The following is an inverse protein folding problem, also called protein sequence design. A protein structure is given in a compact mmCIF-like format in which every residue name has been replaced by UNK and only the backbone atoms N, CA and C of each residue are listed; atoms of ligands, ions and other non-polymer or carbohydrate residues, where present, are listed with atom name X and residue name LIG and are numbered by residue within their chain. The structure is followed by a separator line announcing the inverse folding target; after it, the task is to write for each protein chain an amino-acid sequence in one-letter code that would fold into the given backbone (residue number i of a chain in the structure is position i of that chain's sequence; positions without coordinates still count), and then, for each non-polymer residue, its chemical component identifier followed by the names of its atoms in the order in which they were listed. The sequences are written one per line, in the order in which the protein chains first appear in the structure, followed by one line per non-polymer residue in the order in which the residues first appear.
data_IF_469174108216
#
_entry.id   IF_469174108216
#
_cell.length_a   1.000
_cell.length_b   1.000
_cell.length_c   1.000
_cell.angle_alpha   90.00
_cell.angle_beta   90.00
_cell.angle_gamma   90.00
#
_symmetry.space_group_name_H-M   'P 1'
#
loop_
_entity.id
_entity.type
_entity.pdbx_description
1 polymer ?
#
# COMPACT_ATOMS: atom_id res chain seq x y z
N UNK A 1 7.35 31.99 -22.42
CA UNK A 1 6.38 31.68 -22.17
C UNK A 1 6.29 31.04 -20.50
N UNK A 2 5.91 30.55 -18.99
CA UNK A 2 6.09 29.68 -18.36
C UNK A 2 4.58 28.94 -19.26
N UNK A 3 4.73 27.75 -19.55
CA UNK A 3 3.89 27.00 -19.85
C UNK A 3 2.80 26.20 -18.58
N UNK A 4 1.62 27.08 -18.63
CA UNK A 4 0.67 26.88 -17.32
C UNK A 4 0.18 25.41 -17.68
N UNK A 5 -0.01 25.14 -16.72
CA UNK A 5 -0.93 23.74 -16.75
C UNK A 5 -2.27 24.22 -16.98
N UNK A 6 -3.34 23.83 -17.87
CA UNK A 6 -4.50 24.13 -18.43
C UNK A 6 -5.70 22.72 -18.15
N UNK A 7 -6.72 22.96 -17.85
CA UNK A 7 -7.71 21.80 -18.04
C UNK A 7 -8.85 22.31 -19.54
N UNK A 8 -8.93 21.07 -20.11
CA UNK A 8 -10.45 20.78 -21.08
C UNK A 8 -11.23 19.93 -20.71
N UNK A 9 -12.43 19.56 -20.92
CA UNK A 9 -13.14 18.75 -20.81
C UNK A 9 -13.85 18.47 -21.63
N UNK A 10 -13.99 17.02 -22.16
CA UNK A 10 -14.80 16.17 -23.24
C UNK A 10 -15.35 14.89 -22.57
N UNK A 11 -16.10 14.47 -23.67
CA UNK A 11 -16.87 13.40 -23.21
C UNK A 11 -16.73 12.32 -24.38
N UNK A 12 -16.40 10.74 -23.51
CA UNK A 12 -15.89 10.03 -24.79
C UNK A 12 -17.01 8.55 -24.53
N UNK A 13 -17.52 7.62 -25.49
CA UNK A 13 -17.89 6.46 -25.69
C UNK A 13 -17.24 5.55 -25.38
N UNK A 14 -17.61 4.64 -24.23
CA UNK A 14 -16.66 3.64 -23.76
C UNK A 14 -16.21 2.91 -24.55
N UNK A 15 -16.70 2.56 -25.88
CA UNK A 15 -15.82 2.49 -27.28
C UNK A 15 -14.61 2.76 -27.66
N UNK A 16 -14.52 4.41 -27.48
CA UNK A 16 -13.61 4.86 -28.26
C UNK A 16 -12.59 4.53 -26.63
N UNK A 17 -12.50 4.80 -25.30
CA UNK A 17 -11.81 4.59 -24.58
C UNK A 17 -10.88 3.05 -24.74
N UNK A 18 -11.62 2.09 -24.13
CA UNK A 18 -11.33 0.89 -24.91
C UNK A 18 -10.53 0.76 -26.02
N UNK A 19 -10.68 1.14 -27.36
CA UNK A 19 -10.00 1.17 -28.13
C UNK A 19 -8.45 1.77 -28.12
N UNK A 20 -8.63 3.08 -27.16
CA UNK A 20 -7.21 3.85 -26.65
C UNK A 20 -6.35 3.40 -25.50
N UNK A 21 -7.36 2.34 -25.08
CA UNK A 21 -6.62 1.21 -24.09
C UNK A 21 -5.69 0.38 -24.52
N UNK A 22 -6.29 -0.26 -25.00
CA UNK A 22 -6.13 -1.05 -26.37
C UNK A 22 -4.96 -1.19 -27.24
N UNK A 23 -5.20 -0.05 -26.98
CA UNK A 23 -4.15 0.45 -28.27
C UNK A 23 -2.99 1.70 -28.05
N UNK A 24 -2.64 1.48 -26.77
CA UNK A 24 -1.78 2.66 -26.22
C UNK A 24 -0.87 2.93 -27.07
N UNK A 25 -0.16 2.14 -27.59
CA UNK A 25 1.14 2.98 -28.13
C UNK A 25 0.93 3.75 -29.39
N UNK A 26 -0.45 3.97 -29.87
CA UNK A 26 -0.73 4.78 -30.87
C UNK A 26 -0.72 5.96 -30.55
N UNK A 27 -0.87 7.14 -31.59
CA UNK A 27 -1.16 8.67 -31.53
C UNK A 27 -2.08 8.76 -29.83
N UNK A 28 -3.17 8.19 -29.98
CA UNK A 28 -4.32 8.63 -28.51
C UNK A 28 -4.24 7.38 -27.52
N UNK A 29 -2.73 6.50 -27.85
CA UNK A 29 -3.64 6.02 -26.98
C UNK A 29 -3.71 6.21 -25.35
N UNK A 30 -3.78 5.31 -24.31
CA UNK A 30 -4.17 5.81 -22.70
C UNK A 30 -3.06 4.26 -22.38
N UNK A 31 -2.30 5.33 -21.18
CA UNK A 31 -1.78 4.17 -20.31
C UNK A 31 -2.60 4.71 -19.05
N UNK A 32 -3.05 3.53 -18.69
CA UNK A 32 -4.00 3.19 -17.24
C UNK A 32 -3.58 3.44 -16.30
N UNK A 33 -1.61 2.56 -16.11
CA UNK A 33 -0.78 2.36 -14.94
C UNK A 33 0.24 2.94 -15.31
N UNK A 34 0.47 4.39 -15.04
CA UNK A 34 1.68 5.31 -15.22
C UNK A 34 2.44 4.53 -14.14
N UNK A 35 3.57 5.17 -13.66
CA UNK A 35 4.90 5.27 -12.70
C UNK A 35 4.36 5.42 -11.25
N UNK A 36 3.58 6.63 -11.39
CA UNK A 36 3.40 7.14 -9.89
C UNK A 36 1.78 6.23 -9.21
N UNK A 37 0.54 5.79 -10.48
CA UNK A 37 -0.38 5.00 -10.13
C UNK A 37 -0.38 3.58 -9.40
N UNK A 38 -0.98 3.42 -8.70
CA UNK A 38 -1.19 2.05 -7.70
C UNK A 38 -1.41 0.82 -8.89
N UNK A 39 -1.28 -0.17 -8.57
CA UNK A 39 -1.62 -1.90 -9.43
C UNK A 39 -3.19 -1.41 -8.94
N UNK A 40 -4.16 -2.69 -9.47
CA UNK A 40 -5.41 -2.54 -9.54
C UNK A 40 -5.83 -3.38 -8.58
N UNK A 41 -6.72 -2.77 -7.35
CA UNK A 41 -7.03 -2.57 -6.15
C UNK A 41 -8.93 -2.97 -5.53
N UNK A 42 -9.34 -2.85 -6.55
CA UNK A 42 -10.76 -2.75 -6.62
C UNK A 42 -10.97 -4.39 -6.14
N UNK A 43 -11.81 -4.89 -4.96
CA UNK A 43 -12.87 -5.63 -4.71
C UNK A 43 -13.85 -5.90 -5.78
N UNK A 44 -14.11 -7.05 -5.48
CA UNK A 44 -15.05 -7.11 -6.34
C UNK A 44 -16.45 -6.34 -6.25
N UNK A 45 -17.13 -6.17 -4.96
CA UNK A 45 -18.00 -5.19 -4.58
C UNK A 45 -18.02 -3.78 -5.09
N UNK A 46 -16.98 -3.35 -5.34
CA UNK A 46 -16.97 -1.84 -6.20
C UNK A 46 -17.29 -2.01 -7.75
N UNK A 47 -16.56 -3.18 -8.24
CA UNK A 47 -16.27 -3.61 -9.77
C UNK A 47 -18.21 -3.70 -9.95
N UNK A 48 -18.81 -4.61 -9.23
CA UNK A 48 -20.13 -4.98 -9.21
C UNK A 48 -21.18 -3.89 -9.01
N UNK A 49 -20.79 -2.93 -8.26
CA UNK A 49 -21.67 -1.19 -8.09
C UNK A 49 -21.51 -0.55 -9.35
N UNK A 50 -20.06 -0.37 -10.12
CA UNK A 50 -19.56 0.12 -11.43
C UNK A 50 -20.67 -0.08 -12.23
N UNK A 51 -21.05 -1.47 -12.99
CA UNK A 51 -21.33 -2.45 -13.83
C UNK A 51 -22.70 -1.69 -13.60
N UNK A 52 -23.27 -2.35 -12.09
CA UNK A 52 -24.73 -2.12 -12.40
C UNK A 52 -24.96 -0.71 -12.81
N UNK A 53 -24.28 0.49 -11.93
CA UNK A 53 -24.18 1.81 -12.73
C UNK A 53 -24.41 1.98 -14.24
N UNK A 54 -23.28 1.28 -15.05
CA UNK A 54 -23.25 1.65 -16.40
C UNK A 54 -24.83 0.84 -17.21
N UNK A 55 -25.00 -0.19 -16.67
CA UNK A 55 -25.95 -0.46 -17.17
C UNK A 55 -27.35 -0.40 -17.47
N UNK A 56 -27.85 0.56 -15.98
CA UNK A 56 -28.79 1.55 -15.93
C UNK A 56 -28.80 2.90 -15.78
N UNK A 57 -27.47 2.86 -16.89
CA UNK A 57 -27.65 4.37 -17.90
C UNK A 57 -27.19 5.94 -16.62
N UNK A 58 -26.87 5.28 -15.46
CA UNK A 58 -26.16 5.91 -14.00
C UNK A 58 -24.69 6.79 -14.51
N UNK A 59 -24.54 7.89 -14.13
CA UNK A 59 -23.26 8.55 -14.14
C UNK A 59 -22.25 7.68 -13.27
N UNK A 60 -21.17 7.59 -14.13
CA UNK A 60 -19.83 6.66 -13.34
C UNK A 60 -19.09 8.22 -12.66
N UNK A 61 -19.19 9.28 -12.52
CA UNK A 61 -18.28 9.85 -12.53
C UNK A 61 -16.98 10.51 -13.41
N UNK A 62 -16.52 11.50 -13.26
CA UNK A 62 -15.45 12.09 -13.75
C UNK A 62 -14.03 10.75 -14.28
N UNK A 63 -13.10 11.43 -15.33
CA UNK A 63 -12.04 10.51 -14.92
C UNK A 63 -10.93 11.48 -15.90
N UNK A 64 -10.06 11.59 -15.09
CA UNK A 64 -8.81 12.87 -15.48
C UNK A 64 -7.47 11.51 -16.30
N UNK A 65 -7.17 12.78 -17.04
CA UNK A 65 -6.23 12.48 -18.22
C UNK A 65 -5.16 13.16 -18.18
N UNK A 66 -3.99 13.19 -17.83
CA UNK A 66 -2.92 14.04 -18.04
C UNK A 66 -2.79 13.40 -19.99
N UNK A 67 -2.59 14.93 -20.51
CA UNK A 67 -1.90 14.87 -21.99
C UNK A 67 -0.36 15.42 -21.98
N UNK A 68 0.27 14.03 -22.65
CA UNK A 68 1.67 14.44 -22.35
C UNK A 68 2.42 14.80 -23.97
N UNK A 69 3.23 15.82 -23.82
CA UNK A 69 3.94 16.46 -24.89
C UNK A 69 4.94 15.39 -25.52
N UNK A 70 5.37 14.14 -25.07
CA UNK A 70 5.83 13.73 -25.61
C UNK A 70 5.53 12.05 -24.59
N UNK A 71 5.50 10.74 -25.79
CA UNK A 71 5.19 9.53 -25.10
C UNK A 71 6.00 8.85 -24.18
N UNK A 72 5.27 8.72 -22.92
CA UNK A 72 5.26 8.23 -21.59
C UNK A 72 6.84 6.33 -22.04
N UNK A 73 6.90 6.08 -21.26
CA UNK A 73 7.72 4.90 -21.17
C UNK A 73 7.41 3.90 -21.77
N UNK A 74 6.17 3.70 -22.36
CA UNK A 74 5.49 2.92 -22.25
C UNK A 74 4.80 2.99 -24.22
N UNK A 75 5.37 4.01 -24.37
CA UNK A 75 4.43 4.78 -25.89
C UNK A 75 3.27 5.45 -25.71
N UNK A 76 2.69 5.99 -24.90
CA UNK A 76 1.57 6.31 -24.62
C UNK A 76 1.58 7.98 -24.44
N UNK A 77 0.23 8.50 -25.09
CA UNK A 77 0.46 9.95 -25.42
C UNK A 77 -0.37 10.61 -24.18
N UNK A 78 -1.16 9.83 -23.81
CA UNK A 78 -2.32 9.90 -22.69
C UNK A 78 -1.83 8.77 -20.97
N UNK A 79 -2.12 10.16 -19.90
CA UNK A 79 -2.21 8.62 -18.54
C UNK A 79 -2.90 9.09 -17.54
N UNK A 80 -3.53 8.27 -17.36
CA UNK A 80 -4.58 8.07 -16.08
C UNK A 80 -4.39 8.66 -14.92
N UNK A 81 -4.37 10.21 -14.84
CA UNK A 81 -4.48 10.45 -13.21
C UNK A 81 -5.90 10.27 -12.58
N UNK A 82 -6.86 10.57 -12.77
CA UNK A 82 -8.06 9.75 -11.58
C UNK A 82 -9.08 8.61 -12.83
N UNK A 83 -9.70 7.73 -12.24
CA UNK A 83 -10.78 6.84 -12.86
C UNK A 83 -9.71 5.51 -13.29
N UNK A 84 -8.78 5.57 -12.69
CA UNK A 84 -7.88 3.97 -13.15
C UNK A 84 -9.01 2.72 -13.05
N UNK A 85 -9.10 2.63 -11.95
CA UNK A 85 -9.88 1.40 -11.39
C UNK A 85 -11.15 1.27 -12.23
N UNK A 86 -11.49 2.39 -12.45
CA UNK A 86 -12.64 2.25 -12.86
C UNK A 86 -12.83 1.99 -14.68
N UNK A 87 -11.87 2.58 -15.38
CA UNK A 87 -11.26 1.78 -16.79
C UNK A 87 -10.60 1.04 -16.75
N UNK A 88 -10.04 0.53 -15.83
CA UNK A 88 -9.61 -1.38 -16.00
C UNK A 88 -10.58 -2.18 -15.84
N UNK A 89 -11.47 -2.02 -14.85
CA UNK A 89 -12.58 -3.03 -14.47
C UNK A 89 -13.67 -2.95 -15.89
N UNK A 90 -13.54 -1.83 -16.77
CA UNK A 90 -14.40 -1.09 -18.25
C UNK A 90 -13.66 -2.15 -19.03
N UNK A 91 -12.40 -2.17 -19.02
CA UNK A 91 -11.50 -2.96 -20.40
C UNK A 91 -11.57 -4.36 -19.98
N UNK A 92 -11.51 -4.95 -18.51
CA UNK A 92 -11.05 -5.89 -18.43
C UNK A 92 -13.01 -6.91 -18.51
N UNK A 93 -13.55 -6.80 -18.47
CA UNK A 93 -15.11 -7.31 -18.67
C UNK A 93 -15.30 -7.38 -20.28
N UNK A 94 -15.30 -6.26 -20.72
CA UNK A 94 -15.03 -6.10 -22.32
C UNK A 94 -14.58 -7.37 -23.21
N UNK A 95 -13.31 -6.79 -23.12
CA UNK A 95 -12.07 -8.25 -23.52
C UNK A 95 -12.44 -9.30 -22.88
N UNK A 96 -13.10 -9.72 -21.91
CA UNK A 96 -13.78 -10.83 -21.05
C UNK A 96 -12.45 -11.71 -20.20
N UNK A 97 -11.99 -10.98 -19.22
CA UNK A 97 -10.94 -11.13 -18.56
C UNK A 97 -11.03 -11.03 -17.64
N UNK A 98 -13.01 -10.47 -17.12
CA UNK A 98 -13.74 -10.22 -15.94
C UNK A 98 -14.69 -10.73 -16.23
N UNK A 99 -15.55 -11.17 -15.34
CA UNK A 99 -17.22 -12.12 -15.47
C UNK A 99 -17.55 -11.38 -13.61
N UNK A 100 -19.04 -10.85 -14.16
CA UNK A 100 -19.76 -10.72 -12.61
C UNK A 100 -20.24 -11.44 -12.19
N UNK A 101 -20.45 -12.40 -11.06
CA UNK A 101 -20.78 -13.02 -10.74
C UNK A 101 -22.09 -13.06 -9.21
N UNK A 102 -22.61 -14.27 -8.71
CA UNK A 102 -23.60 -13.81 -7.59
C UNK A 102 -24.81 -13.09 -7.45
N UNK A 103 -25.05 -12.08 -6.80
CA UNK A 103 -26.41 -11.13 -6.69
C UNK A 103 -26.63 -10.38 -7.32
N UNK A 104 -25.46 -9.77 -8.00
CA UNK A 104 -24.53 -8.35 -8.35
C UNK A 104 -25.57 -9.07 -10.24
N UNK A 105 -25.23 -9.84 -10.42
CA UNK A 105 -25.19 -10.45 -11.86
C UNK A 105 -26.84 -10.46 -11.83
N UNK A 106 -27.16 -11.05 -10.87
CA UNK A 106 -28.80 -11.67 -11.14
C UNK A 106 -29.38 -10.42 -11.36
N UNK A 107 -29.01 -9.55 -10.65
CA UNK A 107 -29.72 -7.99 -10.35
C UNK A 107 -29.67 -7.36 -11.81
N UNK A 108 -28.70 -7.64 -12.42
CA UNK A 108 -28.35 -7.28 -13.75
C UNK A 108 -28.99 -8.13 -14.94
N UNK A 109 -29.39 -9.33 -14.91
CA UNK A 109 -29.72 -10.24 -15.62
C UNK A 109 -31.45 -9.98 -15.64
N UNK A 110 -31.87 -9.62 -14.42
CA UNK A 110 -33.32 -8.97 -14.20
C UNK A 110 -33.79 -7.75 -14.57
N UNK A 111 -33.04 -6.99 -14.53
CA UNK A 111 -33.08 -5.55 -14.89
C UNK A 111 -33.12 -5.99 -16.77
N UNK A 112 -32.30 -6.11 -17.07
CA UNK A 112 -31.93 -6.60 -18.80
C UNK A 112 -33.03 -6.91 -19.05
N UNK A 113 -33.53 -8.19 -18.61
CA UNK A 113 -35.12 -8.95 -18.93
C UNK A 113 -36.29 -8.05 -18.81
N UNK A 114 -36.16 -7.09 -17.72
CA UNK A 114 -37.33 -6.01 -17.87
C UNK A 114 -37.19 -5.14 -18.87
N UNK A 115 -36.44 -4.58 -19.27
CA UNK A 115 -35.76 -3.52 -20.01
C UNK A 115 -35.91 -3.83 -21.44
N UNK A 116 -35.47 -4.96 -21.63
CA UNK A 116 -35.58 -5.32 -23.33
C UNK A 116 -37.19 -5.67 -23.28
N UNK A 117 -37.90 -6.48 -22.23
CA UNK A 117 -38.96 -7.29 -22.82
C UNK A 117 -39.23 -7.75 -23.52
N UNK A 118 -40.35 -8.30 -24.61
CA UNK A 118 -40.19 -9.38 -25.44
C UNK A 118 -39.52 -9.26 -26.74
N UNK A 119 -38.67 -8.23 -26.92
CA UNK A 119 -37.51 -8.71 -27.41
C UNK A 119 -37.01 -9.81 -28.25
N UNK A 120 -36.69 -10.26 -29.60
CA UNK A 120 -35.99 -11.44 -30.08
C UNK A 120 -34.80 -11.47 -29.79
N UNK A 121 -34.12 -11.87 -28.51
CA UNK A 121 -32.51 -11.84 -29.23
C UNK A 121 -32.36 -13.39 -28.49
N UNK A 122 -30.84 -14.00 -28.91
CA UNK A 122 -30.85 -15.59 -28.53
C UNK A 122 -30.03 -15.30 -27.43
N UNK A 123 -29.32 -14.07 -26.97
CA UNK A 123 -29.02 -14.57 -25.51
C UNK A 123 -29.83 -13.32 -24.39
N UNK A 124 -30.81 -12.87 -24.82
CA UNK A 124 -32.17 -12.83 -24.12
C UNK A 124 -32.54 -13.86 -23.41
N UNK A 125 -32.85 -14.54 -24.28
CA UNK A 125 -33.43 -16.16 -23.99
C UNK A 125 -32.17 -17.03 -23.11
N UNK A 126 -31.32 -16.98 -23.43
CA UNK A 126 -30.30 -18.01 -22.39
C UNK A 126 -30.33 -17.19 -21.14
N UNK A 127 -30.34 -15.78 -21.13
CA UNK A 127 -29.75 -15.14 -19.76
C UNK A 127 -31.39 -15.66 -19.23
N UNK A 128 -32.54 -15.52 -19.71
CA UNK A 128 -33.85 -15.74 -18.40
C UNK A 128 -33.74 -17.22 -18.23
N UNK A 129 -32.98 -18.00 -19.23
CA UNK A 129 -33.00 -19.16 -18.69
C UNK A 129 -31.93 -19.71 -17.50
N UNK A 130 -30.73 -18.86 -17.54
CA UNK A 130 -30.21 -18.94 -16.56
C UNK A 130 -30.96 -18.12 -15.25
N UNK A 131 -31.76 -16.97 -15.07
CA UNK A 131 -32.33 -16.60 -14.24
C UNK A 131 -33.68 -17.58 -13.68
N UNK A 132 -33.73 -18.83 -13.68
CA UNK A 132 -34.77 -19.52 -13.61
C UNK A 132 -33.60 -20.89 -12.78
N UNK A 133 -32.72 -20.57 -12.72
CA UNK A 133 -31.88 -21.95 -12.07
C UNK A 133 -31.32 -21.28 -10.65
N UNK A 134 -31.60 -21.95 -9.72
CA UNK A 134 -30.82 -21.82 -8.48
C UNK A 134 -29.81 -21.36 -8.11
N UNK A 135 -28.58 -21.89 -8.94
CA UNK A 135 -27.09 -21.26 -9.01
C UNK A 135 -26.91 -20.31 -8.68
N UNK A 136 -25.66 -20.29 -8.76
CA UNK A 136 -24.61 -18.47 -8.69
C UNK A 136 -24.58 -18.53 -10.52
N UNK A 137 -24.80 -17.58 -10.43
CA UNK A 137 -25.52 -16.83 -11.80
C UNK A 137 -24.36 -16.03 -12.02
N UNK A 138 -23.19 -16.36 -13.25
CA UNK A 138 -22.12 -15.55 -13.61
C UNK A 138 -22.62 -14.99 -15.28
N UNK A 139 -22.05 -13.86 -15.34
CA UNK A 139 -22.78 -12.92 -16.89
C UNK A 139 -21.24 -12.93 -17.38
N UNK A 140 -20.66 -12.32 -18.52
CA UNK A 140 -19.84 -12.20 -19.36
C UNK A 140 -20.13 -11.22 -20.21
N UNK A 141 -19.55 -10.55 -21.11
CA UNK A 141 -19.79 -9.17 -22.19
C UNK A 141 -20.25 -10.18 -23.04
N UNK A 142 -20.20 -11.13 -23.71
CA UNK A 142 -20.34 -11.72 -24.95
C UNK A 142 -21.54 -12.50 -24.58
N UNK A 143 -22.01 -12.40 -23.59
CA UNK A 143 -23.31 -13.47 -22.92
C UNK A 143 -24.35 -12.15 -22.92
N UNK A 144 -24.11 -11.25 -23.19
CA UNK A 144 -25.01 -9.66 -23.02
C UNK A 144 -25.57 -9.96 -24.86
N UNK A 145 -27.38 -9.24 -24.19
CA UNK A 145 -27.94 -9.12 -26.02
C UNK A 145 -26.84 -7.89 -26.66
N UNK A 146 -27.38 -8.05 -28.01
CA UNK A 146 -26.34 -6.64 -29.14
C UNK A 146 -27.18 -5.21 -28.06
N UNK A 147 -28.62 -5.12 -28.26
CA UNK A 147 -28.74 -3.63 -28.03
C UNK A 147 -28.01 -3.29 -26.62
N UNK A 148 -27.96 -4.29 -25.65
CA UNK A 148 -26.86 -4.00 -24.15
C UNK A 148 -25.75 -3.62 -24.57
N UNK A 149 -25.14 -4.69 -25.22
CA UNK A 149 -23.45 -4.12 -25.59
C UNK A 149 -23.61 -2.54 -26.25
N UNK A 150 -24.44 -2.48 -27.05
CA UNK A 150 -24.67 -0.91 -27.91
C UNK A 150 -24.88 0.15 -27.12
N UNK A 151 -25.50 -0.34 -26.03
CA UNK A 151 -25.73 0.84 -24.92
C UNK A 151 -24.43 0.76 -23.83
N UNK A 152 -23.73 -0.18 -23.71
CA UNK A 152 -22.59 -0.28 -22.83
C UNK A 152 -21.53 1.07 -23.51
N UNK A 153 -21.10 0.95 -25.27
CA UNK A 153 -20.21 1.04 -25.68
C UNK A 153 -20.40 2.50 -26.16
N UNK A 154 -21.61 2.67 -26.14
CA UNK A 154 -21.92 4.55 -26.06
C UNK A 154 -22.31 4.90 -25.30
N UNK A 155 -22.13 4.74 -24.23
CA UNK A 155 -22.56 5.57 -22.71
C UNK A 155 -20.83 6.13 -22.91
N UNK A 156 -21.15 7.44 -22.89
CA UNK A 156 -20.36 8.34 -22.23
C UNK A 156 -19.56 8.70 -21.27
N UNK A 157 -18.63 8.66 -21.12
CA UNK A 157 -17.75 8.89 -19.99
C UNK A 157 -17.52 10.63 -19.46
N UNK A 158 -17.71 11.05 -18.83
CA UNK A 158 -16.73 12.37 -19.03
C UNK A 158 -15.65 12.40 -18.57
N UNK A 159 -14.85 13.02 -18.99
CA UNK A 159 -12.75 13.07 -19.18
C UNK A 159 -12.72 14.70 -18.63
N UNK A 160 -11.60 14.83 -18.27
CA UNK A 160 -11.03 16.36 -18.01
C UNK A 160 -9.75 15.82 -18.47
N UNK A 161 -8.87 16.56 -20.01
CA UNK A 161 -7.88 16.20 -19.91
C UNK A 161 -7.06 17.45 -19.74
N UNK A 162 -6.07 17.45 -19.04
CA UNK A 162 -4.78 18.38 -18.47
C UNK A 162 -3.72 18.19 -19.14
N UNK A 163 -3.53 19.54 -19.46
CA UNK A 163 -2.34 19.89 -20.45
C UNK A 163 -1.86 20.67 -20.39
N UNK A 164 -0.31 20.39 -20.67
CA UNK A 164 0.99 21.47 -20.41
C UNK A 164 1.26 21.57 -18.75
N UNK A 165 1.49 20.02 -18.19
CA UNK A 165 1.78 19.96 -16.92
C UNK A 165 2.99 19.16 -16.76
N UNK A 166 3.56 19.42 -15.75
CA UNK A 166 4.72 18.78 -15.15
C UNK A 166 4.43 17.69 -14.71
N UNK A 167 5.95 17.16 -14.21
CA UNK A 167 5.42 15.81 -13.53
C UNK A 167 5.22 16.19 -11.86
N UNK A 168 5.61 17.22 -11.56
CA UNK A 168 5.46 17.67 -10.34
C UNK A 168 3.66 18.29 -9.71
N UNK A 169 3.70 19.33 -10.88
CA UNK A 169 2.05 19.57 -10.84
C UNK A 169 0.77 18.71 -10.96
N UNK A 170 1.55 17.38 -11.79
CA UNK A 170 0.10 16.42 -11.73
C UNK A 170 0.27 15.62 -10.52
N UNK A 171 1.59 15.39 -9.86
CA UNK A 171 1.49 14.50 -8.37
C UNK A 171 0.83 15.85 -7.35
N UNK A 172 1.15 16.77 -7.52
CA UNK A 172 0.51 17.90 -6.69
C UNK A 172 -1.50 18.00 -7.07
N UNK A 173 -1.45 18.13 -8.02
CA UNK A 173 -2.80 18.10 -8.49
C UNK A 173 -3.65 16.18 -8.29
N UNK A 174 -3.13 15.35 -7.97
CA UNK A 174 -3.04 14.14 -7.98
C UNK A 174 -3.27 13.82 -6.19
N UNK A 175 -2.92 14.77 -5.62
CA UNK A 175 -3.22 14.83 -4.00
C UNK A 175 -4.30 15.86 -3.87
N UNK A 176 -4.85 16.51 -4.35
CA UNK A 176 -6.08 17.48 -3.97
C UNK A 176 -7.29 16.82 -4.90
N UNK A 177 -7.17 16.29 -5.83
CA UNK A 177 -8.80 15.13 -5.92
C UNK A 177 -8.65 14.39 -5.66
N UNK A 178 -8.15 13.38 -4.68
CA UNK A 178 -8.25 12.30 -4.18
C UNK A 178 -8.40 12.71 -2.47
N UNK A 179 -8.43 14.52 -2.35
CA UNK A 179 -9.43 14.68 -0.83
C UNK A 179 -11.00 14.02 -0.80
N UNK A 180 -11.01 13.81 -1.41
CA UNK A 180 -12.95 13.13 -1.24
C UNK A 180 -13.02 11.79 -1.09
N UNK A 181 -11.24 10.65 -1.67
CA UNK A 181 -11.53 9.45 -0.72
C UNK A 181 -10.18 9.28 -0.57
N UNK A 182 -10.05 8.96 0.87
CA UNK A 182 -9.18 9.03 1.75
C UNK A 182 -7.34 8.20 0.63
N UNK A 183 -5.99 8.87 0.45
CA UNK A 183 -5.28 8.35 0.27
C UNK A 183 -4.73 7.20 0.92
N UNK A 184 -4.65 5.82 0.79
CA UNK A 184 -3.60 5.04 1.39
C UNK A 184 -2.29 5.43 1.45
N UNK A 185 -1.79 4.90 2.78
CA UNK A 185 0.09 5.39 3.13
C UNK A 185 0.70 5.45 1.72
N UNK A 186 0.82 4.27 1.26
CA UNK A 186 2.08 3.93 0.02
C UNK A 186 1.96 4.90 -0.90
N UNK A 187 0.36 5.93 -1.56
CA UNK A 187 0.37 6.16 -2.38
C UNK A 187 0.88 7.93 -2.09
N UNK A 188 0.61 8.02 -0.68
CA UNK A 188 1.65 9.39 -0.51
C UNK A 188 3.45 9.25 -0.70
N UNK A 189 3.58 8.25 0.11
CA UNK A 189 4.82 8.29 0.00
C UNK A 189 5.64 8.02 -1.21
N UNK A 190 4.82 7.51 -2.51
CA UNK A 190 4.89 7.51 -4.09
C UNK A 190 4.85 9.32 -4.39
N UNK A 191 4.00 10.29 -4.22
CA UNK A 191 3.74 11.68 -4.97
C UNK A 191 4.13 11.95 -4.06
N UNK A 192 5.32 12.03 -2.50
CA UNK A 192 5.69 13.34 -1.94
C UNK A 192 7.18 13.29 -2.85
N UNK A 193 7.43 14.11 -3.73
CA UNK A 193 8.17 15.08 -4.51
C UNK A 193 9.55 15.31 -3.74
N UNK A 194 10.92 14.19 -3.77
CA UNK A 194 12.17 14.53 -3.32
C UNK A 194 12.05 15.09 -1.42
N UNK A 195 11.36 14.20 -0.79
CA UNK A 195 11.30 14.45 0.47
C UNK A 195 12.72 15.10 0.86
N UNK A 196 13.17 15.89 1.97
CA UNK A 196 14.35 15.87 2.60
C UNK A 196 15.01 14.22 3.11
N UNK A 197 14.36 13.72 3.78
CA UNK A 197 14.41 12.38 4.39
C UNK A 197 14.62 11.28 3.22
N UNK A 198 14.69 11.65 1.69
CA UNK A 198 14.79 10.56 0.47
C UNK A 198 16.21 10.21 0.85
N UNK A 199 17.40 11.50 0.62
CA UNK A 199 18.70 11.60 1.06
C UNK A 199 19.15 10.23 1.90
N UNK A 200 18.44 9.51 3.21
CA UNK A 200 19.12 9.05 4.35
C UNK A 200 18.66 7.70 3.93
N UNK A 201 17.28 7.70 2.89
CA UNK A 201 17.21 6.18 2.58
C UNK A 201 18.37 5.60 1.07
N UNK A 202 18.35 6.42 0.46
CA UNK A 202 19.30 6.56 -0.48
C UNK A 202 20.98 6.07 -0.03
N UNK A 203 21.08 6.01 0.98
CA UNK A 203 22.68 5.90 1.67
C UNK A 203 22.34 4.24 2.35
N UNK A 204 21.57 3.52 1.97
CA UNK A 204 21.48 2.06 2.50
C UNK A 204 21.75 1.42 1.07
N UNK A 205 22.81 0.94 0.98
CA UNK A 205 23.47 0.13 -0.27
C UNK A 205 22.95 -0.52 -1.05
N UNK A 206 22.03 -1.56 -0.07
CA UNK A 206 21.30 -2.59 -0.90
C UNK A 206 19.95 -2.68 -0.23
N UNK A 207 18.92 -1.77 -0.51
CA UNK A 207 17.51 -1.72 0.35
C UNK A 207 17.28 -3.44 -0.07
N UNK A 208 17.04 -4.21 -0.77
CA UNK A 208 16.37 -5.85 -1.19
C UNK A 208 17.19 -6.24 -0.68
N UNK A 209 18.80 -6.35 0.03
CA UNK A 209 19.23 -7.26 0.43
C UNK A 209 19.04 -7.26 1.93
N UNK A 210 18.59 -6.47 2.60
CA UNK A 210 18.76 -5.88 4.10
C UNK A 210 17.17 -6.63 4.19
N UNK A 211 16.06 -6.04 3.93
CA UNK A 211 14.95 -6.86 3.51
C UNK A 211 15.15 -8.38 3.51
N UNK A 212 15.76 -8.85 2.62
CA UNK A 212 15.66 -10.26 2.01
C UNK A 212 16.19 -10.65 3.70
N UNK A 213 17.17 -10.64 3.89
CA UNK A 213 17.93 -11.11 5.48
C UNK A 213 16.24 -11.00 6.32
N UNK A 214 15.52 -9.83 6.27
CA UNK A 214 14.95 -9.57 7.63
C UNK A 214 12.87 -10.41 7.25
N UNK A 215 13.56 -10.88 5.78
CA UNK A 215 12.39 -11.57 5.35
C UNK A 215 10.80 -10.61 5.67
N UNK A 216 11.35 -9.21 5.04
CA UNK A 216 10.35 -7.96 5.59
C UNK A 216 9.54 -8.25 4.07
N UNK A 217 8.08 -8.41 4.18
CA UNK A 217 7.40 -7.21 3.05
C UNK A 217 7.54 -6.18 2.71
N UNK A 218 8.05 -5.82 1.48
CA UNK A 218 8.17 -4.49 1.31
C UNK A 218 7.29 -4.02 0.19
N UNK A 219 5.62 -4.54 0.33
CA UNK A 219 4.48 -3.89 -0.42
C UNK A 219 4.36 -2.58 -0.53
N UNK A 220 4.17 -1.81 -1.44
CA UNK A 220 3.99 -0.09 -1.35
C UNK A 220 4.99 0.40 -0.69
N UNK A 221 6.04 0.52 -0.14
CA UNK A 221 6.86 1.19 0.24
C UNK A 221 6.85 0.94 1.89
N UNK A 222 6.53 -0.20 2.31
CA UNK A 222 6.35 -0.18 3.57
C UNK A 222 7.74 0.31 4.91
N UNK A 223 8.60 0.13 3.96
CA UNK A 223 9.98 -0.10 5.04
C UNK A 223 10.12 1.60 4.83
N UNK A 224 9.65 2.31 4.09
CA UNK A 224 10.14 3.69 3.48
C UNK A 224 9.05 4.29 4.69
N UNK A 225 7.83 3.99 5.04
CA UNK A 225 7.08 4.33 6.36
C UNK A 225 7.30 4.25 7.09
N UNK A 226 8.03 2.88 7.56
CA UNK A 226 8.49 2.45 8.89
C UNK A 226 9.72 3.19 9.23
N UNK A 227 10.68 3.34 8.40
CA UNK A 227 11.73 4.32 8.08
C UNK A 227 11.22 5.98 8.84
N UNK A 228 10.68 6.39 8.17
CA UNK A 228 10.15 8.04 8.53
C UNK A 228 9.49 8.05 9.67
N UNK A 229 9.12 7.17 9.79
CA UNK A 229 7.96 7.20 11.30
C UNK A 229 9.01 6.99 12.74
N UNK A 230 10.04 6.35 12.19
CA UNK A 230 11.19 6.25 13.05
C UNK A 230 12.09 7.95 12.80
N UNK A 231 12.31 7.97 11.58
CA UNK A 231 12.87 9.45 12.20
C UNK A 231 12.14 10.93 12.36
N UNK A 232 10.44 10.64 12.56
CA UNK A 232 9.72 11.83 13.27
C UNK A 232 10.22 11.47 14.48
N UNK A 233 9.63 10.04 15.29
CA UNK A 233 10.47 10.04 16.80
C UNK A 233 11.50 10.64 17.50
N UNK A 234 12.53 10.17 16.63
CA UNK A 234 13.60 10.47 16.70
C UNK A 234 14.32 11.79 16.78
N UNK A 235 13.55 13.04 15.62
CA UNK A 235 13.40 14.34 15.54
C UNK A 235 12.74 14.92 16.67
N UNK A 236 12.09 14.15 17.69
CA UNK A 236 10.56 14.73 18.31
C UNK A 236 9.36 14.82 17.47
N UNK A 237 9.27 15.30 16.12
CA UNK A 237 8.15 15.71 16.17
C UNK A 237 6.77 14.98 15.40
N UNK A 238 6.86 13.37 15.91
CA UNK A 238 5.63 12.63 15.97
C UNK A 238 6.14 11.95 16.67
N UNK A 239 4.75 11.04 16.94
CA UNK A 239 5.17 9.84 18.47
C UNK A 239 5.40 8.61 18.49
N UNK A 240 5.46 7.79 18.35
CA UNK A 240 5.51 6.05 18.51
C UNK A 240 4.11 5.69 17.85
N UNK A 241 4.07 4.85 16.77
CA UNK A 241 2.78 4.23 17.17
C UNK A 241 1.12 5.66 16.47
N UNK A 242 2.12 6.58 15.77
CA UNK A 242 0.87 7.42 15.26
C UNK A 242 0.40 7.10 13.78
N UNK A 243 -0.60 7.48 13.52
CA UNK A 243 -1.28 7.53 12.24
C UNK A 243 -0.40 7.25 10.87
N UNK A 244 -0.84 6.77 9.85
CA UNK A 244 0.24 6.58 8.47
C UNK A 244 0.12 8.25 8.01
N UNK A 245 -1.35 9.31 8.17
CA UNK A 245 -0.91 10.45 7.79
C UNK A 245 -0.07 11.52 8.41
N UNK A 246 0.08 10.96 9.33
CA UNK A 246 0.59 11.80 10.57
C UNK A 246 2.58 11.67 10.02
N UNK A 247 2.38 10.25 10.10
CA UNK A 247 4.09 10.34 9.57
C UNK A 247 4.62 10.92 7.95
N UNK A 248 3.43 10.94 6.78
CA UNK A 248 3.68 11.75 6.10
C UNK A 248 3.50 13.05 5.87
N UNK A 249 2.84 13.42 6.64
CA UNK A 249 2.91 14.88 6.87
C UNK A 249 4.10 15.67 7.04
N UNK A 250 4.55 14.84 8.56
CA UNK A 250 6.09 14.66 8.81
C UNK A 250 6.96 14.73 7.81
N UNK A 251 7.03 13.22 6.68
CA UNK A 251 7.82 13.00 5.69
C UNK A 251 7.79 14.37 4.55
N UNK A 252 6.53 15.05 4.79
CA UNK A 252 6.38 16.06 3.46
C UNK A 252 6.82 17.12 3.86
N UNK A 253 6.73 17.94 5.24
CA UNK A 253 6.93 19.41 5.91
C UNK A 253 8.49 19.16 6.62
N UNK A 254 8.77 17.78 6.59
CA UNK A 254 10.01 17.85 7.28
C UNK A 254 11.57 18.67 5.77
N UNK A 255 12.47 20.03 6.29
CA UNK A 255 13.46 20.18 5.53
C UNK A 255 14.11 19.76 5.82
N UNK A 256 14.55 19.81 7.08
CA UNK A 256 15.99 19.04 7.70
C UNK A 256 15.41 18.33 8.91
N UNK A 257 17.01 17.15 8.94
CA UNK A 257 16.31 16.84 10.71
C UNK A 257 17.07 17.59 11.44
N UNK A 258 17.23 17.54 13.05
CA UNK A 258 17.77 17.87 13.61
C UNK A 258 19.05 17.06 13.98
N UNK A 259 20.54 18.11 14.59
CA UNK A 259 21.76 17.23 14.57
C UNK A 259 21.32 16.03 15.35
N UNK A 260 21.15 16.07 16.28
CA UNK A 260 20.61 14.74 17.20
C UNK A 260 20.17 13.22 16.40
N UNK A 261 18.59 13.50 15.56
CA UNK A 261 18.43 12.62 14.74
C UNK A 261 19.21 12.47 13.14
N UNK A 262 19.72 13.51 12.75
CA UNK A 262 20.80 13.07 11.81
C UNK A 262 21.67 12.34 12.67
N UNK A 263 22.35 12.34 13.53
CA UNK A 263 23.60 11.39 14.01
C UNK A 263 23.10 10.14 14.13
N UNK A 264 21.68 10.07 15.11
CA UNK A 264 21.08 8.79 15.05
C UNK A 264 20.75 7.77 13.81
N UNK A 265 20.46 8.54 12.70
CA UNK A 265 20.39 7.87 11.37
C UNK A 265 21.39 7.78 10.61
N UNK A 266 22.82 8.12 10.90
CA UNK A 266 23.69 7.94 10.61
C UNK A 266 24.56 6.57 10.92
N UNK A 267 24.30 6.56 12.32
CA UNK A 267 24.43 5.59 13.02
C UNK A 267 23.37 4.31 12.82
N UNK A 268 22.27 4.04 12.11
CA UNK A 268 21.42 3.11 12.16
C UNK A 268 21.74 2.86 10.41
N UNK A 269 22.38 3.64 9.64
CA UNK A 269 22.54 3.47 8.00
C UNK A 269 23.97 2.64 8.39
N UNK A 270 24.66 3.41 8.76
CA UNK A 270 25.93 2.19 8.85
C UNK A 270 26.32 0.52 9.46
N UNK A 271 24.74 0.76 10.44
CA UNK A 271 25.04 -1.01 11.06
C UNK A 271 24.02 -1.39 10.13
N UNK A 272 23.29 -1.06 9.16
CA UNK A 272 22.01 -1.60 8.06
C UNK A 272 23.73 -1.66 7.01
N UNK A 273 24.34 -0.80 6.78
CA UNK A 273 25.44 -1.61 5.57
C UNK A 273 26.60 -2.24 5.97
N UNK A 274 26.51 -2.14 7.32
CA UNK A 274 27.40 -3.43 7.71
C UNK A 274 26.61 -4.57 7.67
N UNK A 275 25.38 -4.80 8.44
CA UNK A 275 24.55 -6.01 7.70
C UNK A 275 24.78 -6.47 6.50
N UNK A 276 24.28 -5.72 5.26
CA UNK A 276 24.28 -6.05 4.11
C UNK A 276 25.43 -6.25 3.76
N UNK A 277 26.74 -5.88 3.82
CA UNK A 277 28.15 -6.54 3.65
C UNK A 277 28.41 -7.80 3.66
N UNK A 278 27.41 -7.90 4.78
CA UNK A 278 27.86 -9.32 5.23
C UNK A 278 27.56 -10.77 4.22
N UNK A 279 27.96 -11.17 3.83
CA UNK A 279 27.68 -12.24 2.69
C UNK A 279 27.18 -13.68 2.90
N UNK A 280 27.98 -13.50 4.33
CA UNK A 280 27.39 -14.64 4.76
C UNK A 280 25.72 -15.19 5.59
N UNK A 281 25.32 -14.04 5.78
CA UNK A 281 24.01 -14.05 5.96
C UNK A 281 22.98 -14.40 5.01
N UNK A 282 22.52 -15.19 5.57
CA UNK A 282 21.61 -16.17 4.33
C UNK A 282 20.23 -15.03 4.28
N UNK A 283 19.55 -15.22 3.42
CA UNK A 283 18.29 -14.73 3.05
C UNK A 283 16.91 -15.82 3.85
N UNK A 284 15.88 -14.33 4.33
CA UNK A 284 15.48 -14.92 5.58
C UNK A 284 15.35 -15.68 6.69
N UNK A 285 16.80 -15.06 7.31
CA UNK A 285 17.37 -15.65 8.61
C UNK A 285 15.98 -15.11 9.65
N UNK A 286 15.57 -14.05 9.81
CA UNK A 286 14.45 -13.96 10.48
C UNK A 286 13.23 -13.31 9.91
N UNK A 287 11.91 -13.73 10.25
CA UNK A 287 10.50 -13.19 9.71
C UNK A 287 10.38 -12.24 10.67
N UNK A 288 10.41 -10.53 9.72
CA UNK A 288 10.13 -9.39 10.31
C UNK A 288 8.58 -8.75 9.77
N UNK A 289 8.12 -8.53 11.17
CA UNK A 289 6.90 -8.29 11.05
C UNK A 289 6.89 -6.48 11.05
N UNK A 290 5.93 -5.70 11.26
CA UNK A 290 6.25 -3.83 11.46
C UNK A 290 6.34 -3.84 13.04
N UNK A 291 6.00 -4.39 14.16
CA UNK A 291 7.09 -4.23 14.95
C UNK A 291 8.45 -4.74 15.19
N UNK A 292 8.57 -6.10 14.71
CA UNK A 292 10.59 -6.67 14.63
C UNK A 292 11.58 -5.28 13.90
N UNK A 293 10.19 -4.42 12.74
CA UNK A 293 11.33 -3.62 11.50
C UNK A 293 11.58 -2.35 12.42
N UNK A 294 10.53 -1.60 13.42
CA UNK A 294 10.63 -0.77 14.09
C UNK A 294 11.29 -0.81 15.66
N UNK A 295 11.19 -2.40 15.96
CA UNK A 295 12.20 -2.62 17.09
C UNK A 295 13.88 -3.01 16.38
N UNK A 296 13.91 -3.26 15.68
CA UNK A 296 15.25 -3.31 14.49
C UNK A 296 15.90 -1.59 14.19
N UNK A 297 15.12 -1.13 13.85
CA UNK A 297 15.67 0.37 13.25
C UNK A 297 15.61 1.07 14.46
N UNK A 298 15.19 1.02 15.78
CA UNK A 298 14.81 1.93 16.79
C UNK A 298 15.99 1.41 17.30
N UNK A 299 16.19 -0.02 18.35
CA UNK A 299 17.58 -0.39 18.88
C UNK A 299 18.97 -0.08 18.36
N UNK A 300 18.75 -0.09 16.79
CA UNK A 300 20.07 0.50 16.22
C UNK A 300 20.19 1.68 16.16
N UNK A 301 19.36 2.87 15.72
CA UNK A 301 19.60 3.97 15.76
C UNK A 301 20.01 5.12 16.97
N UNK A 302 19.50 4.07 18.54
CA UNK A 302 19.89 4.67 19.72
C UNK A 302 20.92 4.07 20.10
N UNK A 303 21.14 3.45 18.93
CA UNK A 303 22.93 2.71 19.67
C UNK A 303 23.01 1.52 21.05
N UNK A 304 21.57 1.17 21.46
CA UNK A 304 21.45 0.68 22.35
C UNK A 304 21.68 -1.50 21.62
N UNK A 305 21.85 -1.67 20.74
CA UNK A 305 22.51 -3.05 20.24
C UNK A 305 23.22 -2.07 18.90
N UNK A 306 24.45 -3.17 19.13
CA UNK A 306 25.68 -2.94 18.31
C UNK A 306 25.17 -4.14 17.24
N UNK A 307 24.53 -4.03 16.03
CA UNK A 307 24.19 -5.25 14.96
C UNK A 307 25.40 -5.19 13.70
N UNK A 308 26.58 -4.23 13.91
CA UNK A 308 27.96 -4.63 13.34
C UNK A 308 28.47 -5.80 13.96
N UNK A 309 28.56 -5.97 15.44
CA UNK A 309 29.37 -7.14 15.80
C UNK A 309 28.20 -8.31 16.27
N UNK A 310 28.23 -9.69 15.57
CA UNK A 310 28.10 -10.27 16.26
C UNK A 310 26.42 -10.28 15.43
N UNK A 311 26.20 -9.82 13.92
CA UNK A 311 24.99 -9.64 13.20
C UNK A 311 23.94 -10.71 13.31
N UNK A 312 24.32 -12.26 12.84
CA UNK A 312 23.21 -13.13 12.82
C UNK A 312 22.88 -13.52 13.96
N UNK A 313 23.73 -13.30 15.31
CA UNK A 313 22.72 -13.89 16.44
C UNK A 313 21.83 -12.92 17.34
N UNK A 314 22.57 -11.31 16.89
CA UNK A 314 21.75 -10.33 17.29
C UNK A 314 20.07 -10.51 16.78
N UNK A 315 20.05 -10.59 15.40
CA UNK A 315 19.27 -10.42 14.77
C UNK A 315 18.23 -11.57 14.75
N UNK A 316 18.95 -13.33 15.21
CA UNK A 316 18.06 -13.98 15.39
C UNK A 316 17.43 -13.92 16.87
N UNK A 317 18.04 -12.86 17.26
CA UNK A 317 17.67 -12.99 19.35
C UNK A 317 16.51 -11.95 19.04
N UNK A 318 16.25 -11.02 18.16
CA UNK A 318 15.39 -10.22 18.01
C UNK A 318 14.08 -10.66 17.42
N UNK A 319 14.64 -11.57 16.38
CA UNK A 319 13.43 -12.26 15.86
C UNK A 319 12.50 -13.30 16.85
N UNK A 320 13.77 -13.72 17.77
CA UNK A 320 12.97 -15.13 18.93
C UNK A 320 12.31 -14.06 19.55
N UNK A 321 12.69 -12.96 20.05
CA UNK A 321 11.75 -11.93 21.06
C UNK A 321 10.74 -11.66 20.36
N UNK A 322 10.66 -11.41 19.41
CA UNK A 322 9.50 -10.86 18.79
C UNK A 322 8.49 -12.00 18.42
N UNK A 323 8.67 -13.21 17.99
CA UNK A 323 8.06 -14.64 17.68
C UNK A 323 6.76 -14.79 19.27
N UNK A 324 7.90 -14.43 20.45
CA UNK A 324 7.50 -14.87 21.78
C UNK A 324 6.73 -13.79 22.15
N UNK A 325 6.94 -12.02 21.45
CA UNK A 325 5.33 -11.31 22.09
C UNK A 325 4.46 -11.73 21.24
N UNK A 326 4.46 -12.69 20.76
CA UNK A 326 3.29 -12.67 19.92
C UNK A 326 1.85 -13.67 21.23
N UNK A 327 2.48 -14.44 21.85
CA UNK A 327 1.79 -14.74 22.91
C UNK A 327 0.36 -13.48 23.84
N UNK A 328 1.48 -12.65 24.10
CA UNK A 328 0.60 -11.76 24.84
C UNK A 328 -0.61 -11.04 24.04
N UNK A 329 -0.98 -11.47 23.07
CA UNK A 329 -2.03 -11.30 21.94
C UNK A 329 -2.80 -12.29 21.59
N UNK A 330 -2.39 -13.31 21.56
CA UNK A 330 -3.31 -14.30 21.54
C UNK A 330 -4.45 -14.60 22.55
N UNK A 331 -5.24 -15.36 21.64
CA UNK A 331 -6.63 -15.93 22.22
C UNK A 331 -6.94 -17.07 23.04
N UNK A 332 -5.47 -17.60 22.58
CA UNK A 332 -6.04 -19.37 23.21
C UNK A 332 -5.51 -19.00 24.86
N UNK A 333 -6.18 -19.94 25.71
CA UNK A 333 -6.10 -20.01 26.66
C UNK A 333 -4.76 -20.88 26.99
N UNK A 334 -3.72 -19.78 28.47
CA UNK A 334 -2.64 -20.79 28.34
C UNK A 334 -1.40 -20.18 27.36
N UNK A 335 -1.70 -19.15 26.74
CA UNK A 335 -0.57 -19.50 25.39
C UNK A 335 1.07 -18.75 26.02
N UNK A 336 0.85 -17.60 27.01
CA UNK A 336 2.02 -17.07 27.64
C UNK A 336 2.83 -18.42 28.02
N UNK A 337 2.05 -18.98 29.32
CA UNK A 337 2.63 -19.71 30.12
C UNK A 337 3.37 -21.02 29.32
N UNK A 338 2.36 -21.35 28.13
CA UNK A 338 3.62 -22.14 27.35
C UNK A 338 5.05 -21.92 26.93
N UNK A 339 4.79 -20.55 26.07
CA UNK A 339 5.87 -19.87 25.43
C UNK A 339 6.98 -19.21 26.63
N UNK A 340 6.43 -19.06 27.58
CA UNK A 340 7.65 -18.69 28.69
C UNK A 340 7.52 -19.67 29.70
N UNK A 341 8.02 -20.75 28.76
CA UNK A 341 8.05 -21.68 30.35
C UNK A 341 9.60 -21.72 30.31
N UNK A 342 9.70 -21.70 31.73
CA UNK A 342 11.46 -21.24 32.46
C UNK A 342 11.92 -19.81 32.43
N UNK A 343 10.53 -18.98 31.89
CA UNK A 343 11.16 -17.78 32.54
C UNK A 343 10.60 -17.16 34.13
N UNK A 344 11.30 -16.35 34.28
CA UNK A 344 11.01 -15.78 35.72
C UNK A 344 9.65 -15.13 35.90
N UNK A 345 8.85 -14.75 36.66
CA UNK A 345 8.07 -13.46 36.46
C UNK A 345 7.99 -12.46 36.07
N UNK A 346 9.59 -11.80 36.49
CA UNK A 346 9.97 -10.40 36.20
C UNK A 346 10.47 -10.15 34.60
N UNK A 347 11.21 -11.19 34.08
CA UNK A 347 11.16 -11.16 32.66
C UNK A 347 10.36 -11.32 31.93
N UNK A 348 8.71 -12.43 32.25
CA UNK A 348 7.82 -12.51 31.53
C UNK A 348 6.77 -10.93 31.77
N UNK A 349 7.29 -9.81 32.52
CA UNK A 349 6.51 -9.01 32.78
C UNK A 349 7.30 -8.07 32.16
N UNK A 350 9.01 -8.12 31.77
CA UNK A 350 9.09 -7.30 30.78
C UNK A 350 9.31 -7.49 29.33
N UNK A 351 8.97 -8.62 28.65
CA UNK A 351 8.61 -9.10 27.84
C UNK A 351 6.78 -8.68 27.26
N UNK A 352 6.33 -8.66 28.39
CA UNK A 352 4.88 -7.92 28.12
C UNK A 352 4.95 -6.63 28.38
N UNK A 353 6.09 -5.85 28.84
CA UNK A 353 6.23 -4.74 28.38
C UNK A 353 6.51 -3.88 26.86
N UNK A 354 6.94 -4.56 26.46
CA UNK A 354 7.77 -4.92 25.22
C UNK A 354 6.45 -5.30 24.13
N UNK A 355 5.87 -6.15 24.60
CA UNK A 355 4.77 -6.38 23.53
C UNK A 355 3.60 -5.24 23.70
N UNK A 356 3.08 -4.91 25.22
CA UNK A 356 2.22 -3.58 25.41
C UNK A 356 2.62 -1.64 24.04
N UNK A 357 4.28 -1.97 24.28
CA UNK A 357 4.48 -0.37 23.23
C UNK A 357 3.44 -0.67 21.45
N UNK A 358 3.82 -1.76 21.29
CA UNK A 358 2.97 -2.27 19.93
C UNK A 358 1.66 -1.37 19.84
N UNK A 359 0.75 -1.25 20.87
CA UNK A 359 -0.64 -1.36 20.66
C UNK A 359 -0.52 0.24 21.16
N UNK A 360 -1.29 1.24 20.33
CA UNK A 360 -1.48 2.48 20.57
C UNK A 360 -0.33 3.50 20.61
N UNK A 361 -0.04 4.82 20.69
CA UNK A 361 0.75 5.75 20.43
C UNK A 361 1.76 5.88 21.89
N UNK A 362 2.81 6.37 21.90
CA UNK A 362 3.92 6.30 23.21
C UNK A 362 4.65 7.61 22.97
N UNK A 363 4.91 8.22 23.71
CA UNK A 363 5.72 8.74 23.64
C UNK A 363 7.59 8.85 23.87
N UNK A 364 8.23 9.38 22.99
CA UNK A 364 9.95 9.02 22.67
C UNK A 364 10.47 8.76 24.58
N UNK A 365 10.34 9.09 25.10
CA UNK A 365 10.99 8.54 26.52
C UNK A 365 10.70 7.35 27.11
N UNK A 366 9.54 6.50 26.72
CA UNK A 366 8.43 5.62 27.09
C UNK A 366 9.21 4.71 26.19
N UNK A 367 9.13 5.18 24.53
CA UNK A 367 9.83 4.14 23.78
C UNK A 367 11.20 4.01 24.07
N UNK A 368 12.29 4.60 24.75
CA UNK A 368 13.68 4.40 24.52
C UNK A 368 13.67 3.85 25.79
N UNK A 369 13.32 3.47 26.79
CA UNK A 369 13.05 3.12 28.35
C UNK A 369 12.59 1.46 27.33
N UNK A 370 11.64 1.00 26.82
CA UNK A 370 11.41 -0.32 26.18
C UNK A 370 12.18 -0.84 25.28
N UNK A 371 13.42 0.39 24.79
CA UNK A 371 13.88 -0.19 23.56
C UNK A 371 15.44 -1.03 24.48
N UNK A 372 15.48 -0.04 25.73
CA UNK A 372 16.80 -0.10 26.59
C UNK A 372 16.31 -1.96 26.99
N UNK A 373 15.14 -2.17 27.61
CA UNK A 373 15.06 -3.45 28.27
C UNK A 373 15.27 -4.47 26.82
N UNK A 374 14.47 -4.12 25.47
CA UNK A 374 14.72 -5.44 24.55
C UNK A 374 16.34 -5.38 24.09
N UNK A 375 17.06 -4.25 24.62
CA UNK A 375 18.54 -4.35 23.88
C UNK A 375 18.80 -4.94 25.34
N UNK A 376 18.59 -4.95 26.06
CA UNK A 376 19.32 -6.11 27.31
C UNK A 376 19.23 -7.58 26.81
N UNK A 377 17.99 -8.04 26.02
CA UNK A 377 17.90 -9.42 26.03
C UNK A 377 18.18 -9.81 24.56
N UNK A 378 18.38 -8.67 23.69
CA UNK A 378 18.98 -9.16 22.43
C UNK A 378 20.69 -9.24 22.08
N UNK A 379 20.96 -8.33 23.26
CA UNK A 379 23.15 -8.62 23.69
C UNK A 379 22.85 -9.96 24.77
N UNK A 380 21.92 -10.14 25.76
CA UNK A 380 22.14 -11.18 26.68
C UNK A 380 21.03 -12.30 25.99
N UNK A 381 21.31 -13.20 24.86
CA UNK A 381 20.43 -13.70 24.24
C UNK A 381 20.14 -15.24 24.94
N UNK A 382 19.08 -15.63 25.22
CA UNK A 382 18.88 -17.18 26.00
C UNK A 382 18.96 -16.59 27.77
N UNK A 383 18.78 -15.30 27.97
CA UNK A 383 18.38 -14.50 29.83
C UNK A 383 16.76 -15.01 29.69
N UNK A 384 16.50 -16.56 30.32
CA UNK A 384 15.18 -16.49 30.93
C UNK A 384 15.06 -15.81 32.41
N UNK A 385 15.94 -15.87 33.35
CA UNK A 385 16.06 -15.19 34.70
C UNK A 385 15.93 -14.18 35.21
N UNK A 386 17.00 -13.68 34.80
CA UNK A 386 17.64 -12.57 35.13
C UNK A 386 16.98 -11.14 34.30
N UNK A 387 15.52 -10.15 35.14
CA UNK A 387 15.95 -8.92 34.37
C UNK A 387 16.64 -7.70 33.88
N UNK A 388 16.32 -6.81 33.18
CA UNK A 388 16.75 -5.78 32.77
C UNK A 388 17.35 -4.90 34.01
N UNK A 389 16.74 -4.77 34.94
CA UNK A 389 16.72 -4.04 35.77
C UNK A 389 16.11 -2.69 35.97
N UNK A 390 15.91 -2.05 34.32
CA UNK A 390 15.57 -1.03 34.23
C UNK A 390 14.00 -0.88 34.53
N UNK A 391 13.74 0.43 35.55
CA UNK A 391 12.61 0.38 35.54
C UNK A 391 11.73 1.16 34.80
N UNK A 392 10.72 0.81 34.40
CA UNK A 392 9.03 1.14 33.18
C UNK A 392 9.06 2.69 33.47
N UNK A 393 9.21 3.58 32.93
CA UNK A 393 8.54 4.89 33.06
C UNK A 393 7.02 4.89 32.06
#
# INVERSE_FOLDING_TARGET
MANIMTFSYDSRPIQTIVNQIKNYNKRDGIDLQPTYQRGYIWGKEFIDKLWYSIIKGYPIGNISLRVLSIKNAKGAMLEVVDGQQRLTSIYNFIVGDYSIQGDVARSIVEYIVEYMGTENDPQLEKLKKKLCNRGKITIKYEQLPELIKENINSFNISITNINNSSDEEITEYFRYLQNQERLRAGEIINSIPSSALEKYIDRISDKNRILGILNFANDRKQFDRVFYSVLGLLDGKIGFGVLDKDVLRYASDCEELTETAKLRCDLLISQINHIISDTTLPHHLIKSNMRCMKFFLLTASLGFVDYSTDSSSKLIALGSINDKLSAFSSAKAGEVDRIFNGYSPEVIEEHRLLALISKGGHSFTRVENRMKILAYYINGFDNKIVPSGIIPV
#
